data_IF_469348878468
#
_entry.id   IF_469348878468
#
_cell.length_a   1.000
_cell.length_b   1.000
_cell.length_c   1.000
_cell.angle_alpha   90.00
_cell.angle_beta   90.00
_cell.angle_gamma   90.00
#
_symmetry.space_group_name_H-M   'P 1'
#
loop_
_entity.id
_entity.type
_entity.pdbx_description
1 polymer ?
#
# COMPACT_ATOMS: atom_id res chain seq x y z
N UNK A 1 92.62 52.28 21.17
CA UNK A 1 91.26 51.19 22.01
C UNK A 1 90.62 50.61 21.12
N UNK A 2 89.88 49.64 21.15
CA UNK A 2 88.90 48.45 20.66
C UNK A 2 87.57 49.33 19.94
N UNK A 3 86.96 49.02 18.78
CA UNK A 3 85.73 49.40 18.93
C UNK A 3 85.72 47.82 17.98
N UNK A 4 84.04 47.63 17.70
CA UNK A 4 83.86 46.23 17.31
C UNK A 4 83.34 46.51 15.82
N UNK A 5 83.15 45.33 14.88
CA UNK A 5 82.35 44.84 13.82
C UNK A 5 80.88 44.79 14.32
N UNK A 6 80.05 45.71 13.23
CA UNK A 6 78.60 44.85 13.25
C UNK A 6 78.56 43.89 12.03
N UNK A 7 78.87 42.91 11.66
CA UNK A 7 78.41 42.01 10.79
C UNK A 7 77.33 41.78 10.31
N UNK A 8 76.68 42.40 8.85
CA UNK A 8 75.41 42.65 8.82
C UNK A 8 75.39 41.53 7.92
N UNK A 9 74.70 40.01 8.13
CA UNK A 9 74.04 38.86 7.47
C UNK A 9 72.90 39.16 6.84
N UNK A 10 73.42 38.67 5.56
CA UNK A 10 71.98 38.93 4.41
C UNK A 10 71.12 37.48 4.26
N UNK A 11 70.22 37.69 5.06
CA UNK A 11 69.27 36.39 5.26
C UNK A 11 68.43 36.32 3.95
N UNK A 12 68.67 35.56 2.99
CA UNK A 12 67.45 35.44 1.56
C UNK A 12 66.32 35.02 2.31
N UNK A 13 65.14 35.64 2.13
CA UNK A 13 64.01 35.10 1.87
C UNK A 13 63.88 34.35 1.00
N UNK A 14 63.82 32.69 1.49
CA UNK A 14 62.93 31.88 1.07
C UNK A 14 61.46 31.72 0.92
N UNK A 15 60.74 32.61 0.17
CA UNK A 15 59.61 32.43 -0.09
C UNK A 15 59.01 31.38 -0.85
N UNK A 16 59.04 29.76 -0.30
CA UNK A 16 58.60 29.00 -0.62
C UNK A 16 57.08 29.36 -0.62
N UNK A 17 56.38 28.64 -2.01
CA UNK A 17 55.22 28.47 -1.96
C UNK A 17 54.91 27.28 -1.36
N UNK A 18 54.39 27.81 -0.38
CA UNK A 18 53.48 26.73 0.69
C UNK A 18 52.00 26.54 0.18
N UNK A 19 52.11 25.84 -1.11
CA UNK A 19 51.28 24.71 -2.00
C UNK A 19 50.75 23.72 -0.79
N UNK A 20 50.55 23.59 0.35
CA UNK A 20 49.91 23.00 1.43
C UNK A 20 48.53 23.28 1.40
N UNK A 21 48.02 23.69 0.66
CA UNK A 21 46.03 23.62 0.44
C UNK A 21 45.73 22.39 0.30
N UNK A 22 45.30 21.86 1.34
CA UNK A 22 44.84 20.54 1.34
C UNK A 22 43.73 20.04 0.61
N UNK A 23 44.01 19.51 -0.95
CA UNK A 23 43.39 18.82 -1.95
C UNK A 23 42.64 17.98 -0.85
N UNK A 24 41.23 18.35 -0.37
CA UNK A 24 40.10 17.68 0.30
C UNK A 24 39.75 16.58 -0.37
N UNK A 25 40.36 14.94 0.06
CA UNK A 25 40.24 14.02 -1.16
C UNK A 25 38.92 13.53 -1.00
N UNK A 26 38.20 13.82 -2.20
CA UNK A 26 37.17 13.29 -3.07
C UNK A 26 36.05 12.33 -1.87
N UNK A 27 35.50 12.53 -1.51
CA UNK A 27 34.65 11.06 -1.11
C UNK A 27 34.24 10.10 -2.06
N UNK A 28 34.06 9.15 -1.60
CA UNK A 28 34.12 7.53 -2.51
C UNK A 28 33.58 6.55 -2.05
N UNK A 29 33.03 6.25 -0.61
CA UNK A 29 32.51 5.40 0.10
C UNK A 29 30.69 6.00 -0.40
N UNK A 30 29.96 4.94 -0.66
CA UNK A 30 28.65 5.43 -0.73
C UNK A 30 28.19 4.76 0.54
N UNK A 31 26.75 5.38 0.94
CA UNK A 31 26.18 4.97 2.51
C UNK A 31 25.83 3.76 2.38
N UNK A 32 25.15 2.86 3.48
CA UNK A 32 24.72 1.98 3.20
C UNK A 32 23.35 1.88 2.52
N UNK A 33 22.76 0.74 1.70
CA UNK A 33 21.80 0.62 1.18
C UNK A 33 20.68 0.57 2.54
N UNK A 34 19.58 1.49 2.27
CA UNK A 34 18.00 1.44 3.00
C UNK A 34 17.42 -0.08 3.22
N UNK A 35 17.35 -0.38 4.45
CA UNK A 35 16.70 -1.77 5.12
C UNK A 35 15.42 -1.18 5.47
N UNK A 36 14.77 -2.78 5.35
CA UNK A 36 13.17 -2.60 5.99
C UNK A 36 12.82 -2.15 5.05
N UNK A 37 12.49 -1.85 3.66
CA UNK A 37 11.82 -1.55 2.75
C UNK A 37 10.32 -2.37 2.32
N UNK A 38 9.38 -1.62 2.55
CA UNK A 38 7.91 -2.06 2.43
C UNK A 38 7.20 -0.63 1.52
N UNK A 39 5.78 -1.86 1.34
CA UNK A 39 4.90 -0.43 0.57
C UNK A 39 3.87 -0.84 0.96
N UNK A 40 3.04 0.42 0.80
CA UNK A 40 1.40 -0.37 1.52
C UNK A 40 0.50 0.37 -0.19
N UNK A 41 -0.10 -0.27 -0.63
CA UNK A 41 -1.22 -0.14 -1.83
C UNK A 41 -1.98 1.19 -1.45
N UNK A 42 -2.37 1.73 -2.10
CA UNK A 42 -3.64 2.62 -2.26
C UNK A 42 -4.10 3.09 -3.73
N UNK A 43 -5.39 4.12 -3.55
CA UNK A 43 -6.22 4.21 -5.07
C UNK A 43 -5.21 5.34 -6.07
N UNK A 44 -4.79 4.46 -7.17
CA UNK A 44 -3.82 5.30 -8.27
C UNK A 44 -2.08 5.17 -7.35
N UNK A 45 -1.80 5.01 -5.88
CA UNK A 45 -0.68 5.05 -5.50
C UNK A 45 -0.21 3.85 -4.47
N UNK A 46 1.45 4.04 -4.40
CA UNK A 46 1.83 2.91 -3.94
C UNK A 46 2.72 4.17 -3.02
N UNK A 47 2.85 3.83 -1.49
CA UNK A 47 3.18 4.59 -0.58
C UNK A 47 4.51 3.76 -0.10
N UNK A 48 6.14 3.94 -0.28
CA UNK A 48 7.31 2.94 0.13
C UNK A 48 7.43 3.65 1.26
N UNK A 49 8.13 2.76 2.45
CA UNK A 49 8.51 3.33 3.54
C UNK A 49 9.96 2.12 3.88
N UNK A 50 10.72 3.31 4.44
CA UNK A 50 12.15 2.47 4.81
C UNK A 50 12.29 3.00 6.26
N UNK A 51 13.38 2.19 6.51
CA UNK A 51 14.12 3.15 7.93
C UNK A 51 15.25 3.33 7.57
N UNK A 52 15.21 5.46 7.83
CA UNK A 52 16.19 5.88 7.75
C UNK A 52 17.69 5.39 7.95
N UNK A 53 18.88 6.21 7.01
CA UNK A 53 19.85 5.96 7.10
C UNK A 53 20.43 6.65 7.94
N UNK A 54 21.47 6.76 8.62
CA UNK A 54 22.12 7.74 10.07
C UNK A 54 23.47 8.49 9.72
N UNK A 55 23.75 8.10 8.04
CA UNK A 55 24.96 8.56 7.76
C UNK A 55 25.22 10.27 7.68
N UNK A 56 26.23 10.90 8.28
CA UNK A 56 26.71 12.38 8.82
C UNK A 56 26.56 13.10 7.45
N UNK A 57 26.69 12.66 6.29
CA UNK A 57 26.92 13.19 5.04
C UNK A 57 25.89 12.59 3.98
N UNK A 58 24.89 12.22 4.72
CA UNK A 58 23.64 11.44 4.30
C UNK A 58 22.81 13.00 3.07
N UNK A 59 22.72 12.88 1.93
CA UNK A 59 22.19 13.93 1.12
C UNK A 59 20.38 13.48 1.23
N UNK A 60 20.42 12.32 0.70
CA UNK A 60 18.68 11.44 0.65
C UNK A 60 18.58 10.21 -0.14
N UNK A 61 17.83 10.09 -0.32
CA UNK A 61 17.30 8.96 -1.30
C UNK A 61 17.28 8.94 -2.84
N UNK A 62 16.85 7.79 -3.74
CA UNK A 62 16.75 7.66 -4.66
C UNK A 62 15.74 6.51 -4.59
N UNK A 63 14.89 6.51 -5.86
CA UNK A 63 14.09 5.52 -5.90
C UNK A 63 13.44 5.22 -7.09
N UNK A 64 13.45 3.63 -6.96
CA UNK A 64 13.74 3.11 -8.00
C UNK A 64 12.26 2.17 -8.46
N UNK A 65 11.45 2.05 -10.11
CA UNK A 65 10.87 1.37 -10.10
C UNK A 65 11.20 0.44 -11.28
N UNK A 66 10.73 -1.52 -11.25
CA UNK A 66 10.98 -2.19 -12.40
C UNK A 66 9.23 -2.29 -12.68
N UNK A 67 9.52 -3.23 -14.07
CA UNK A 67 8.37 -3.76 -14.62
C UNK A 67 8.56 -5.23 -14.17
N UNK A 68 9.01 -5.70 -13.54
CA UNK A 68 9.09 -7.25 -13.09
C UNK A 68 10.40 -7.96 -11.89
N UNK A 69 10.58 -8.40 -10.98
CA UNK A 69 11.53 -8.70 -10.26
C UNK A 69 12.96 -9.09 -10.77
N UNK A 70 13.50 -9.15 -11.42
CA UNK A 70 14.69 -9.61 -11.29
C UNK A 70 14.76 -10.29 -13.35
N UNK A 71 16.20 -9.97 -13.99
CA UNK A 71 16.63 -10.35 -14.52
C UNK A 71 17.25 -9.10 -15.89
N UNK A 72 18.01 -9.25 -17.26
CA UNK A 72 18.04 -7.89 -17.91
C UNK A 72 16.99 -7.37 -18.30
N UNK A 73 15.49 -7.76 -18.82
CA UNK A 73 14.68 -7.32 -18.79
C UNK A 73 13.59 -6.11 -17.84
N UNK A 74 14.57 -6.47 -16.97
CA UNK A 74 14.05 -5.52 -15.64
C UNK A 74 14.84 -4.85 -14.87
N UNK A 75 15.02 -3.64 -15.90
CA UNK A 75 15.86 -2.96 -15.22
C UNK A 75 15.08 -1.96 -14.09
N UNK A 76 15.65 -1.67 -12.91
CA UNK A 76 15.52 -0.27 -12.11
C UNK A 76 15.59 0.77 -12.52
N UNK A 77 14.56 1.20 -12.98
CA UNK A 77 14.72 2.65 -13.91
C UNK A 77 14.17 3.92 -12.53
N UNK A 78 14.78 5.04 -12.42
CA UNK A 78 15.14 6.03 -11.86
C UNK A 78 13.77 6.79 -11.60
N UNK A 79 13.08 7.50 -10.37
CA UNK A 79 11.53 7.74 -10.79
C UNK A 79 11.45 9.06 -10.16
N UNK A 80 11.81 9.24 -8.72
CA UNK A 80 12.19 10.31 -7.96
C UNK A 80 13.12 10.34 -7.04
N UNK A 81 13.67 11.27 -6.29
CA UNK A 81 14.53 11.44 -5.17
C UNK A 81 13.74 12.10 -3.92
N UNK A 82 13.84 11.49 -2.39
CA UNK A 82 13.51 11.82 -1.27
C UNK A 82 14.60 12.65 -0.17
N UNK A 83 14.29 13.10 0.13
CA UNK A 83 15.41 14.51 1.12
C UNK A 83 15.57 13.48 2.06
N UNK A 84 17.17 13.79 2.85
CA UNK A 84 17.92 13.49 4.07
C UNK A 84 16.42 13.54 4.82
N UNK A 85 16.44 12.38 6.03
CA UNK A 85 15.18 12.26 6.94
C UNK A 85 13.56 11.70 6.79
N UNK A 86 13.82 11.74 5.01
CA UNK A 86 12.86 10.75 4.55
C UNK A 86 12.82 9.42 5.37
N UNK A 87 11.71 8.80 4.83
CA UNK A 87 11.62 7.26 5.65
C UNK A 87 10.56 6.85 4.81
N UNK A 88 10.25 7.19 3.73
CA UNK A 88 9.13 6.46 2.73
C UNK A 88 8.98 8.17 1.72
N UNK A 89 8.38 7.41 0.46
CA UNK A 89 7.86 7.88 -0.67
C UNK A 89 6.56 7.85 -0.95
N UNK A 90 5.75 8.92 -1.65
CA UNK A 90 4.25 8.13 -2.87
C UNK A 90 4.90 8.33 -3.59
N UNK A 91 3.75 7.13 -4.60
CA UNK A 91 3.87 6.86 -5.89
C UNK A 91 3.14 6.53 -6.64
N UNK A 92 2.92 7.88 -7.11
CA UNK A 92 1.62 7.66 -8.48
C UNK A 92 1.50 6.74 -9.60
N UNK A 93 0.47 5.99 -9.67
CA UNK A 93 0.70 4.72 -10.67
C UNK A 93 -0.91 4.40 -11.43
N UNK A 94 -0.73 3.66 -12.25
CA UNK A 94 -1.99 3.24 -12.63
C UNK A 94 -2.32 1.84 -11.97
N UNK A 95 -3.85 1.61 -11.79
CA UNK A 95 -4.21 0.40 -11.08
C UNK A 95 -4.21 -0.89 -11.63
N UNK A 96 -4.20 -1.99 -10.80
CA UNK A 96 -3.96 -2.95 -12.00
C UNK A 96 -2.42 -3.48 -12.35
N UNK A 97 -1.63 -2.53 -12.01
CA UNK A 97 -0.50 -3.31 -12.94
C UNK A 97 0.53 -3.06 -11.98
N UNK A 98 1.07 -4.42 -11.44
CA UNK A 98 1.96 -4.98 -10.34
C UNK A 98 3.40 -4.16 -10.98
N UNK A 99 4.36 -3.61 -9.81
CA UNK A 99 5.23 -2.68 -9.98
C UNK A 99 6.39 -3.15 -8.94
N UNK A 100 7.60 -3.17 -8.99
CA UNK A 100 8.79 -3.71 -8.11
C UNK A 100 9.07 -2.55 -7.82
N UNK A 101 9.87 -2.41 -6.71
CA UNK A 101 10.37 -0.83 -6.19
C UNK A 101 11.66 -1.71 -5.83
N UNK A 102 12.54 -0.20 -5.73
CA UNK A 102 13.91 -0.33 -4.81
C UNK A 102 14.33 1.12 -4.28
N UNK A 103 15.17 1.50 -3.50
CA UNK A 103 15.56 2.61 -2.98
C UNK A 103 17.17 2.73 -2.84
N UNK A 104 17.73 3.94 -2.58
CA UNK A 104 19.42 3.97 -2.30
C UNK A 104 19.29 5.29 -1.63
N UNK A 105 20.42 4.93 -0.84
CA UNK A 105 21.02 6.08 -0.51
C UNK A 105 21.83 6.75 -0.96
N UNK A 106 22.11 8.44 -0.79
CA UNK A 106 23.17 8.95 -1.55
C UNK A 106 23.49 10.18 -0.83
N UNK A 107 24.63 10.19 -0.74
CA UNK A 107 25.49 11.17 0.06
C UNK A 107 25.59 12.57 -0.33
N UNK A 108 26.51 13.51 0.23
CA UNK A 108 26.74 15.19 -0.72
C UNK A 108 27.85 15.15 -1.89
N UNK A 109 29.00 13.90 -2.16
CA UNK A 109 29.96 13.74 -2.42
C UNK A 109 29.51 13.20 -4.01
N UNK A 110 27.78 12.89 -4.10
CA UNK A 110 27.59 12.29 -5.30
C UNK A 110 27.78 10.40 -5.39
N UNK A 111 28.21 10.26 -4.25
CA UNK A 111 28.51 8.70 -4.10
C UNK A 111 26.72 7.97 -3.49
N UNK A 112 26.40 6.50 -4.64
CA UNK A 112 25.23 6.07 -4.17
C UNK A 112 25.14 4.62 -3.93
N UNK A 113 24.54 4.15 -2.81
CA UNK A 113 24.24 2.86 -2.16
C UNK A 113 23.97 2.03 -3.30
N UNK A 114 24.37 0.48 -2.61
CA UNK A 114 23.43 -0.89 -3.52
C UNK A 114 21.81 -0.36 -3.11
N UNK A 115 21.10 -0.67 -4.29
CA UNK A 115 19.28 -0.81 -4.07
C UNK A 115 18.98 -1.76 -3.00
N UNK A 116 18.45 -1.27 -2.30
CA UNK A 116 17.41 -2.56 -1.05
C UNK A 116 17.50 -3.68 -1.46
N UNK A 117 17.58 -4.48 -0.08
CA UNK A 117 17.86 -6.21 -0.95
C UNK A 117 16.19 -6.55 -0.94
N UNK A 118 15.55 -5.93 -0.45
CA UNK A 118 14.35 -6.13 -0.36
C UNK A 118 13.45 -6.33 -1.38
N UNK A 119 13.05 -7.55 -2.04
CA UNK A 119 12.10 -7.68 -3.14
C UNK A 119 10.86 -7.07 -2.83
N UNK A 120 10.65 -5.26 -3.05
CA UNK A 120 9.29 -4.89 -2.98
C UNK A 120 8.67 -5.19 -4.45
N UNK A 121 6.84 -5.37 -3.80
CA UNK A 121 6.57 -4.63 -5.07
C UNK A 121 5.62 -4.71 -4.28
N UNK A 122 4.27 -3.82 -5.78
CA UNK A 122 2.97 -3.61 -5.53
C UNK A 122 1.68 -3.71 -6.57
N UNK A 123 0.67 -3.57 -6.08
CA UNK A 123 -0.04 -3.84 -7.64
C UNK A 123 -1.79 -2.52 -6.97
N UNK A 124 -1.56 -1.43 -7.18
CA UNK A 124 -2.38 -0.51 -6.91
C UNK A 124 -3.92 -0.85 -7.11
N UNK A 125 -4.85 -0.18 -6.77
CA UNK A 125 -6.36 -0.33 -6.76
C UNK A 125 -7.12 0.61 -6.12
N UNK A 126 -8.14 0.27 -6.58
CA UNK A 126 -9.70 1.35 -6.21
C UNK A 126 -9.74 1.04 -4.91
N UNK A 127 -10.01 2.08 -4.12
CA UNK A 127 -10.05 1.94 -2.45
C UNK A 127 -11.04 3.13 -2.34
N UNK A 128 -11.95 2.86 -1.21
CA UNK A 128 -12.74 4.55 -0.35
C UNK A 128 -12.84 4.59 1.16
N UNK A 129 -12.79 5.53 1.57
CA UNK A 129 -12.83 5.44 2.83
C UNK A 129 -13.96 6.22 3.57
N UNK A 130 -15.05 5.46 4.31
CA UNK A 130 -16.33 6.29 5.58
C UNK A 130 -16.77 6.44 4.55
N UNK A 131 -17.34 5.15 3.45
CA UNK A 131 -18.47 4.89 2.58
C UNK A 131 -19.61 4.69 3.68
N UNK A 132 -20.92 4.48 2.94
CA UNK A 132 -22.19 4.16 3.80
C UNK A 132 -23.04 3.22 2.60
N UNK A 133 -23.13 2.14 3.24
CA UNK A 133 -24.63 1.06 3.43
C UNK A 133 -25.93 1.90 4.15
N UNK A 134 -27.03 1.65 3.50
CA UNK A 134 -28.04 1.67 4.32
C UNK A 134 -28.98 0.01 4.38
N UNK A 135 -29.92 0.21 5.28
CA UNK A 135 -30.42 -0.99 5.32
C UNK A 135 -31.21 -1.45 4.29
N UNK A 136 -31.13 -2.27 4.05
CA UNK A 136 -31.90 -3.26 2.85
C UNK A 136 -33.13 -3.09 2.86
N UNK A 137 -33.64 -3.14 3.82
CA UNK A 137 -35.61 -2.99 4.29
C UNK A 137 -36.03 -1.63 4.20
N UNK A 138 -34.86 -0.59 4.55
CA UNK A 138 -35.74 0.90 5.22
C UNK A 138 -34.92 1.52 4.14
N UNK A 139 -33.74 1.67 3.51
CA UNK A 139 -33.17 2.36 2.34
C UNK A 139 -32.65 1.16 1.01
N UNK A 140 -33.32 0.85 0.41
CA UNK A 140 -33.48 -0.11 -0.25
C UNK A 140 -32.01 0.27 -1.66
N UNK A 141 -32.61 1.16 -1.87
CA UNK A 141 -32.25 1.82 -3.01
C UNK A 141 -30.01 2.22 -3.50
N UNK A 142 -29.86 1.98 -1.58
CA UNK A 142 -28.29 2.24 -1.37
C UNK A 142 -27.90 1.29 -0.05
N UNK A 143 -28.44 -0.22 -0.23
CA UNK A 143 -28.06 -1.06 0.36
C UNK A 143 -27.10 -1.87 0.34
N UNK A 144 -27.13 -1.96 -1.06
CA UNK A 144 -26.08 -2.76 -1.53
C UNK A 144 -24.30 -2.43 -2.47
N UNK A 145 -23.17 -2.61 -2.42
CA UNK A 145 -22.20 -2.34 -3.03
C UNK A 145 -21.88 -2.89 -4.32
N UNK A 146 -21.31 -2.55 -4.91
CA UNK A 146 -20.44 -3.24 -6.27
C UNK A 146 -18.98 -2.52 -6.52
N UNK A 147 -18.46 -3.78 -6.16
CA UNK A 147 -16.96 -3.70 -6.22
C UNK A 147 -16.23 -3.51 -6.97
N UNK A 148 -16.81 -3.27 -8.36
CA UNK A 148 -16.23 -3.61 -9.69
C UNK A 148 -16.66 -1.75 -11.21
N UNK A 149 -17.72 -1.59 -9.67
CA UNK A 149 -18.31 -0.22 -10.72
C UNK A 149 -17.30 1.31 -10.78
N UNK A 150 -16.17 1.10 -9.68
CA UNK A 150 -15.22 2.31 -9.51
C UNK A 150 -15.87 3.80 -9.59
N UNK A 151 -17.46 4.35 -10.64
CA UNK A 151 -17.53 5.51 -10.29
C UNK A 151 -18.62 5.61 -8.55
N UNK A 152 -18.29 6.39 -8.08
CA UNK A 152 -18.80 7.18 -7.16
C UNK A 152 -19.97 7.89 -7.52
N UNK A 153 -21.46 7.97 -7.10
CA UNK A 153 -21.90 6.82 -6.50
C UNK A 153 -22.50 5.54 -6.93
N UNK A 154 -22.27 5.49 -8.10
CA UNK A 154 -22.75 4.39 -8.98
C UNK A 154 -22.45 2.61 -8.49
N UNK A 155 -21.57 2.65 -7.53
CA UNK A 155 -20.74 1.75 -6.56
C UNK A 155 -22.27 1.35 -5.15
N UNK A 156 -22.85 1.89 -5.43
CA UNK A 156 -24.27 2.32 -4.30
C UNK A 156 -25.20 1.45 -5.61
N UNK A 157 -25.18 0.31 -5.06
CA UNK A 157 -26.76 -0.43 -5.75
C UNK A 157 -27.79 -0.80 -5.01
N UNK A 158 -28.75 -1.29 -5.22
CA UNK A 158 -29.99 -2.10 -4.82
C UNK A 158 -29.37 -3.66 -4.43
N UNK A 159 -29.92 -3.66 -3.13
CA UNK A 159 -29.72 -5.69 -2.74
C UNK A 159 -30.22 -6.64 -3.87
N UNK A 160 -30.86 -6.47 -4.69
CA UNK A 160 -31.64 -7.03 -5.86
C UNK A 160 -30.52 -6.47 -7.02
N UNK A 161 -30.45 -5.78 -7.22
CA UNK A 161 -29.32 -5.70 -7.94
C UNK A 161 -28.53 -6.60 -8.82
N UNK A 162 -28.14 -6.98 -9.82
CA UNK A 162 -27.26 -8.10 -10.43
C UNK A 162 -26.00 -7.00 -10.62
N UNK A 163 -25.97 -6.24 -10.19
CA UNK A 163 -24.87 -5.79 -9.68
C UNK A 163 -24.01 -5.87 -8.54
N UNK A 164 -24.89 -6.40 -7.28
CA UNK A 164 -24.74 -6.24 -6.19
C UNK A 164 -23.66 -7.28 -5.52
N UNK A 165 -22.74 -7.21 -4.93
CA UNK A 165 -22.10 -7.94 -4.67
C UNK A 165 -22.07 -8.82 -3.14
N UNK A 166 -22.28 -7.34 -2.34
CA UNK A 166 -22.26 -7.23 -0.56
C UNK A 166 -23.17 -6.61 -0.85
N UNK A 167 -23.97 -6.36 0.39
CA UNK A 167 -25.72 -5.77 0.80
C UNK A 167 -25.66 -5.79 2.60
N UNK A 168 -26.14 -4.77 3.33
CA UNK A 168 -26.15 -4.61 4.72
C UNK A 168 -27.90 -4.64 4.95
N UNK A 169 -27.83 -4.94 6.19
CA UNK A 169 -29.33 -5.08 7.11
C UNK A 169 -29.05 -5.05 8.12
N UNK A 170 -30.48 -5.19 8.91
CA UNK A 170 -30.28 -5.80 10.25
C UNK A 170 -31.62 -6.59 10.48
N UNK A 171 -31.16 -7.98 10.78
CA UNK A 171 -31.60 -9.24 11.37
C UNK A 171 -31.89 -9.75 13.10
N UNK A 172 -33.00 -9.03 13.62
CA UNK A 172 -33.77 -9.13 14.92
C UNK A 172 -32.90 -8.16 15.89
N UNK A 173 -32.29 -6.98 15.10
CA UNK A 173 -31.76 -5.81 15.64
C UNK A 173 -30.25 -6.44 15.76
N UNK A 174 -29.72 -7.24 14.96
CA UNK A 174 -28.14 -7.51 15.13
C UNK A 174 -27.88 -7.41 13.20
N UNK A 175 -26.86 -6.51 13.01
CA UNK A 175 -26.04 -5.94 11.98
C UNK A 175 -25.70 -7.25 11.13
N UNK A 176 -25.83 -7.24 10.04
CA UNK A 176 -25.27 -8.07 9.11
C UNK A 176 -24.93 -7.56 7.74
N UNK A 177 -23.85 -8.42 7.15
CA UNK A 177 -23.55 -8.59 5.74
C UNK A 177 -23.61 -9.70 5.27
N UNK A 178 -24.50 -9.90 4.20
CA UNK A 178 -24.92 -10.43 3.14
C UNK A 178 -23.78 -10.70 1.84
N UNK A 179 -23.29 -11.59 1.41
CA UNK A 179 -22.79 -11.86 -0.30
C UNK A 179 -24.39 -12.08 -1.11
N UNK A 180 -24.60 -10.83 -1.81
CA UNK A 180 -25.80 -10.77 -2.55
C UNK A 180 -25.78 -11.91 -3.63
N UNK A 181 -25.11 -12.36 -4.15
CA UNK A 181 -25.08 -13.28 -4.97
C UNK A 181 -23.81 -14.37 -4.14
N UNK A 182 -23.14 -15.34 -5.11
CA UNK A 182 -23.16 -16.94 -4.67
C UNK A 182 -22.00 -17.40 -4.99
N UNK A 183 -22.15 -17.13 -6.59
CA UNK A 183 -20.45 -17.05 -6.57
C UNK A 183 -19.93 -15.82 -5.74
N UNK A 184 -20.35 -14.93 -5.20
CA UNK A 184 -19.54 -14.02 -4.52
C UNK A 184 -19.72 -14.97 -2.72
N UNK A 185 -18.25 -14.97 -2.48
CA UNK A 185 -18.04 -15.49 -0.92
C UNK A 185 -17.50 -14.33 0.03
N UNK A 186 -18.10 -14.47 1.32
CA UNK A 186 -17.75 -13.68 2.60
C UNK A 186 -17.10 -14.13 3.55
N UNK A 187 -16.13 -13.37 4.40
CA UNK A 187 -15.63 -14.18 5.22
C UNK A 187 -15.34 -13.17 6.55
N UNK A 188 -15.71 -13.22 7.74
CA UNK A 188 -14.78 -12.21 8.58
C UNK A 188 -13.73 -12.62 8.99
N UNK A 189 -12.53 -11.73 8.97
CA UNK A 189 -11.07 -11.60 9.34
C UNK A 189 -10.97 -11.64 10.68
N UNK A 190 -11.91 -10.49 11.22
CA UNK A 190 -11.32 -10.49 12.96
C UNK A 190 -10.87 -9.06 12.78
N UNK A 191 -10.78 -8.46 14.33
CA UNK A 191 -10.60 -7.10 14.63
C UNK A 191 -9.48 -7.21 14.07
N UNK A 192 -9.24 -5.65 13.33
CA UNK A 192 -8.33 -5.09 12.30
C UNK A 192 -8.12 -3.70 13.00
N UNK A 193 -6.78 -3.05 13.18
CA UNK A 193 -6.23 -1.55 13.34
C UNK A 193 -6.83 -0.68 12.36
N UNK A 194 -6.85 -1.26 10.94
CA UNK A 194 -6.75 -0.65 9.27
C UNK A 194 -7.22 -1.83 8.50
N UNK A 195 -7.78 -0.93 7.79
CA UNK A 195 -8.14 -1.95 6.40
C UNK A 195 -7.01 -2.27 5.98
N UNK A 196 -5.93 -2.00 6.23
CA UNK A 196 -4.61 -2.34 5.75
C UNK A 196 -3.94 -3.48 6.95
N UNK A 197 -4.30 -4.37 7.38
CA UNK A 197 -4.24 -5.57 8.19
C UNK A 197 -4.45 -6.64 7.95
N UNK A 198 -4.15 -6.89 6.33
CA UNK A 198 -5.03 -7.77 6.12
C UNK A 198 -4.51 -8.37 4.47
N UNK A 199 -3.11 -9.00 4.31
CA UNK A 199 -2.44 -9.23 3.24
C UNK A 199 -2.79 -10.24 2.16
N UNK A 200 -3.32 -10.84 2.69
CA UNK A 200 -4.11 -11.94 1.87
C UNK A 200 -5.92 -12.50 1.52
N UNK A 201 -6.40 -12.79 0.61
CA UNK A 201 -7.55 -13.55 0.36
C UNK A 201 -7.00 -14.76 0.95
N UNK A 202 -7.87 -16.12 2.61
CA UNK A 202 -7.44 -16.97 2.50
C UNK A 202 -8.09 -17.99 1.91
N UNK A 203 -7.38 -19.44 1.59
CA UNK A 203 -7.94 -20.45 0.69
C UNK A 203 -8.82 -20.95 0.94
N UNK A 204 -9.62 -20.81 2.91
CA UNK A 204 -10.67 -20.94 2.97
C UNK A 204 -10.83 -20.51 4.38
N UNK A 205 -12.00 -21.10 4.80
CA UNK A 205 -12.95 -19.89 6.15
C UNK A 205 -14.72 -19.12 5.70
N UNK A 206 -14.42 -19.03 4.11
CA UNK A 206 -15.60 -18.48 3.90
C UNK A 206 -17.04 -18.75 4.06
N UNK A 207 -17.87 -18.16 4.48
CA UNK A 207 -19.32 -18.07 5.03
C UNK A 207 -19.73 -18.99 4.38
N UNK A 208 -20.55 -20.34 4.96
CA UNK A 208 -21.55 -21.92 3.87
C UNK A 208 -22.93 -20.77 3.83
N UNK A 209 -23.31 -20.36 4.39
CA UNK A 209 -24.76 -19.41 4.20
C UNK A 209 -24.32 -17.79 3.34
N UNK A 210 -23.16 -16.90 3.35
CA UNK A 210 -23.24 -16.15 2.94
C UNK A 210 -23.10 -15.32 3.70
N UNK A 211 -22.86 -15.01 5.09
CA UNK A 211 -23.49 -14.24 6.04
C UNK A 211 -23.02 -14.19 7.24
N UNK A 212 -22.27 -13.03 7.12
CA UNK A 212 -20.94 -12.46 8.65
C UNK A 212 -22.07 -11.22 9.37
N UNK A 213 -21.75 -11.36 10.88
CA UNK A 213 -22.35 -10.36 11.44
C UNK A 213 -21.34 -9.01 10.99
N UNK A 214 -21.60 -7.82 11.34
CA UNK A 214 -21.14 -6.44 10.74
C UNK A 214 -20.38 -5.99 12.12
N UNK A 215 -19.74 -6.16 12.75
CA UNK A 215 -18.92 -5.85 13.83
C UNK A 215 -17.73 -4.56 13.69
N UNK A 216 -18.21 -3.39 14.19
CA UNK A 216 -16.89 -2.20 14.34
C UNK A 216 -15.48 -2.74 15.02
N UNK A 217 -14.78 -2.56 13.48
CA UNK A 217 -13.31 -2.64 13.95
C UNK A 217 -13.09 -3.86 13.01
N UNK A 218 -13.79 -4.59 12.78
CA UNK A 218 -13.33 -6.03 12.07
C UNK A 218 -13.13 -5.91 10.55
N UNK A 219 -12.32 -6.19 9.90
CA UNK A 219 -11.90 -6.58 8.62
C UNK A 219 -12.89 -7.96 7.75
N UNK A 220 -13.50 -7.44 6.28
CA UNK A 220 -13.92 -8.81 6.13
C UNK A 220 -13.34 -8.90 4.54
N UNK A 221 -13.29 -9.96 4.41
CA UNK A 221 -12.75 -10.13 3.02
C UNK A 221 -13.82 -11.04 1.81
N UNK A 222 -13.84 -10.34 0.85
CA UNK A 222 -15.23 -10.73 -0.37
C UNK A 222 -14.07 -11.82 -1.50
N UNK A 223 -14.63 -13.07 -1.56
CA UNK A 223 -14.39 -13.18 -3.42
C UNK A 223 -15.39 -12.88 -4.35
N UNK A 224 -14.90 -12.02 -5.30
CA UNK A 224 -16.11 -11.99 -6.28
C UNK A 224 -15.86 -12.86 -7.84
N UNK A 225 -16.78 -13.80 -7.46
CA UNK A 225 -16.19 -14.65 -8.83
C UNK A 225 -15.62 -16.25 -7.61
N UNK A 226 -16.36 -16.92 -7.24
CA UNK A 226 -16.10 -18.32 -8.42
C UNK A 226 -15.25 -18.87 -9.25
N UNK A 227 -14.16 -19.72 -8.01
CA UNK A 227 -12.87 -20.07 -8.12
C UNK A 227 -11.64 -19.73 -9.23
N UNK A 228 -12.11 -19.76 -10.60
CA UNK A 228 -11.36 -19.95 -11.43
C UNK A 228 -10.94 -18.58 -11.88
N UNK A 229 -11.66 -17.71 -11.47
CA UNK A 229 -11.41 -16.02 -12.22
C UNK A 229 -12.28 -15.20 -10.99
N UNK A 230 -11.65 -15.37 -9.83
CA UNK A 230 -11.92 -14.35 -8.60
C UNK A 230 -11.07 -13.04 -8.36
N UNK A 231 -11.92 -12.38 -8.09
CA UNK A 231 -11.21 -11.07 -8.00
C UNK A 231 -11.32 -11.12 -6.07
N UNK A 232 -10.99 -10.47 -5.64
CA UNK A 232 -10.88 -9.78 -4.33
C UNK A 232 -10.62 -8.63 -3.74
N UNK A 233 -12.09 -8.28 -2.63
CA UNK A 233 -11.76 -7.50 -2.20
C UNK A 233 -11.74 -7.50 -0.49
N UNK A 234 -11.54 -6.22 0.17
CA UNK A 234 -11.57 -6.28 1.53
C UNK A 234 -12.32 -5.07 1.59
N UNK A 235 -13.13 -4.86 2.56
CA UNK A 235 -14.31 -4.14 3.46
C UNK A 235 -13.75 -4.06 5.20
N UNK A 236 -13.86 -3.04 5.63
CA UNK A 236 -14.03 -2.74 7.57
C UNK A 236 -15.07 -2.06 7.72
N UNK A 237 -15.39 -2.73 8.74
CA UNK A 237 -16.59 -1.82 9.49
C UNK A 237 -15.90 -0.46 10.20
N UNK A 238 -16.00 0.51 10.17
CA UNK A 238 -15.83 1.74 10.73
C UNK A 238 -16.61 1.94 11.97
N UNK A 239 -17.91 1.31 11.75
CA UNK A 239 -18.86 1.69 12.55
C UNK A 239 -19.85 2.16 11.67
N UNK A 240 -21.09 2.34 12.64
CA UNK A 240 -22.29 3.19 12.06
C UNK A 240 -22.33 4.46 12.28
N UNK A 241 -23.57 5.02 11.57
CA UNK A 241 -24.23 6.41 11.14
C UNK A 241 -25.52 6.16 11.68
N UNK A 242 -26.06 7.34 12.87
CA UNK A 242 -27.26 7.57 13.07
C UNK A 242 -28.19 8.57 12.58
N UNK A 243 -28.90 8.39 11.34
CA UNK A 243 -29.66 9.14 10.06
C UNK A 243 -30.59 10.13 10.96
N UNK A 244 -31.09 9.49 12.28
CA UNK A 244 -32.41 10.20 12.98
C UNK A 244 -33.41 9.20 12.09
N UNK A 245 -34.78 9.07 13.15
CA UNK A 245 -35.59 8.79 12.50
C UNK A 245 -35.76 7.47 13.06
N UNK A 246 -34.53 6.92 13.88
CA UNK A 246 -34.65 4.82 13.77
C UNK A 246 -33.74 4.58 12.84
N UNK A 247 -33.40 5.08 11.98
CA UNK A 247 -32.40 4.80 10.52
C UNK A 247 -31.16 4.81 10.91
N UNK A 248 -30.28 3.67 10.51
CA UNK A 248 -28.94 3.41 11.27
C UNK A 248 -28.35 3.09 9.58
N UNK A 249 -27.14 3.75 8.98
CA UNK A 249 -26.00 3.19 8.18
C UNK A 249 -24.86 2.26 8.70
N UNK A 250 -24.37 1.08 7.61
CA UNK A 250 -23.12 0.90 8.50
C UNK A 250 -22.22 2.10 7.66
N UNK A 251 -21.17 2.26 8.10
CA UNK A 251 -20.19 2.90 7.86
C UNK A 251 -18.40 1.96 7.82
N UNK A 252 -18.29 1.98 6.34
CA UNK A 252 -16.99 1.59 6.16
C UNK A 252 -15.86 1.41 5.38
N UNK A 253 -14.84 0.89 5.49
CA UNK A 253 -13.93 1.70 4.41
C UNK A 253 -13.34 0.11 3.72
N UNK A 254 -13.10 0.27 1.98
CA UNK A 254 -12.96 -0.46 1.29
C UNK A 254 -11.92 -0.32 -0.15
N UNK A 255 -11.28 -1.63 -0.61
CA UNK A 255 -10.26 -1.35 -1.64
C UNK A 255 -10.78 -2.62 -2.52
N UNK A 256 -10.60 -3.09 -3.89
CA UNK A 256 -10.86 -4.20 -4.76
C UNK A 256 -10.14 -4.79 -6.03
N UNK A 257 -8.86 -5.78 -5.50
CA UNK A 257 -8.24 -6.37 -6.74
C UNK A 257 -8.95 -6.32 -7.98
N UNK A 258 -7.91 -5.51 -8.80
CA UNK A 258 -8.27 -5.50 -10.50
C UNK A 258 -7.47 -6.82 -11.34
N UNK A 259 -6.66 -7.19 -10.37
CA UNK A 259 -5.64 -8.52 -11.01
C UNK A 259 -6.68 -9.94 -10.85
N UNK A 260 -7.27 -10.30 -11.59
CA UNK A 260 -7.92 -11.71 -11.38
C UNK A 260 -7.24 -12.58 -10.91
N UNK A 261 -7.70 -13.45 -9.93
CA UNK A 261 -7.05 -14.79 -9.15
C UNK A 261 -5.66 -14.15 -8.51
N UNK A 262 -5.63 -12.79 -8.23
CA UNK A 262 -4.37 -12.32 -7.08
C UNK A 262 -4.76 -12.45 -6.46
N UNK A 263 -4.63 -13.13 -5.00
CA UNK A 263 -5.17 -13.27 -3.68
C UNK A 263 -4.68 -12.00 -2.66
N UNK A 264 -3.29 -11.34 -3.58
CA UNK A 264 -2.96 -9.78 -2.53
C UNK A 264 -3.90 -8.86 -2.30
N UNK A 265 -4.35 -9.09 -1.00
CA UNK A 265 -5.17 -7.83 -0.05
C UNK A 265 -4.16 -6.55 0.48
N UNK A 266 -3.01 -6.87 0.65
CA UNK A 266 -1.97 -6.25 0.83
C UNK A 266 -0.50 -6.69 0.39
N UNK A 267 0.17 -5.85 0.33
CA UNK A 267 1.58 -5.86 -0.23
C UNK A 267 2.09 -7.36 0.21
N UNK A 268 2.28 -8.81 -0.49
CA UNK A 268 3.18 -9.83 0.29
C UNK A 268 3.47 -10.89 -0.43
N UNK A 269 3.37 -12.23 -0.33
CA UNK A 269 3.93 -12.94 -1.59
C UNK A 269 3.15 -14.33 -2.29
N UNK A 270 2.96 -14.41 -3.89
CA UNK A 270 2.08 -14.68 -4.23
C UNK A 270 1.80 -16.35 -4.38
N UNK A 271 0.22 -16.63 -4.88
CA UNK A 271 0.04 -17.99 -4.66
C UNK A 271 -1.43 -17.83 -5.63
N UNK A 272 -1.70 -18.64 -6.16
CA UNK A 272 -3.27 -18.71 -8.09
C UNK A 272 -3.55 -20.13 -7.55
N UNK A 273 -4.73 -20.27 -7.71
CA UNK A 273 -5.56 -21.75 -7.62
C UNK A 273 -6.94 -21.17 -8.87
N UNK A 274 -7.97 -22.41 -9.21
CA UNK A 274 -8.74 -22.55 -10.47
C UNK A 274 -10.13 -22.17 -10.44
N UNK A 275 -11.16 -22.41 -11.58
CA UNK A 275 -12.97 -22.01 -11.67
C UNK A 275 -13.80 -23.72 -11.25
N UNK A 276 -15.41 -23.49 -11.31
CA UNK A 276 -16.29 -22.42 -10.64
C UNK A 276 -17.87 -23.00 -10.89
N UNK A 277 -18.56 -22.46 -9.92
CA UNK A 277 -20.09 -22.35 -10.25
C UNK A 277 -21.27 -21.35 -9.31
N UNK A 278 -22.15 -21.01 -9.31
CA UNK A 278 -23.14 -20.13 -8.67
C UNK A 278 -23.93 -20.97 -7.78
N UNK A 279 -24.13 -20.56 -6.86
CA UNK A 279 -24.87 -21.05 -5.60
C UNK A 279 -26.14 -20.86 -5.57
N UNK A 280 -27.25 -21.38 -4.42
CA UNK A 280 -28.39 -21.04 -4.25
C UNK A 280 -28.54 -20.66 -2.64
N UNK A 281 -29.63 -19.89 -2.57
CA UNK A 281 -30.36 -19.18 -1.05
C UNK A 281 -31.61 -20.31 -0.81
N UNK A 282 -32.00 -20.76 0.50
CA UNK A 282 -33.37 -20.80 0.67
C UNK A 282 -34.17 -19.77 0.81
N UNK A 283 -35.68 -19.65 0.77
CA UNK A 283 -36.55 -18.46 0.73
C UNK A 283 -37.01 -18.14 2.05
N UNK A 284 -36.32 -18.27 2.87
CA UNK A 284 -36.25 -18.29 4.65
C UNK A 284 -34.57 -17.90 5.00
N UNK A 285 -34.42 -16.52 4.98
CA UNK A 285 -33.02 -16.02 6.06
C UNK A 285 -33.70 -16.47 7.56
N UNK A 286 -32.84 -16.12 8.27
CA UNK A 286 -32.37 -16.36 9.80
C UNK A 286 -33.14 -14.89 10.36
#
# INVERSE_FOLDING_TARGET
>A
MRRLLPLIALLPLLAGCDDDDPVAVRDVTPPAAPRAVYSVTDDGLVRLYWVGNTEADLAGYRIYMAPCASGASCPYDFIQSAPRGATGAAIALANGVTRYFAVSAVDYAGNESALSEETVFDTPRPAGFNEQLGDYVDEPPISAWDFSAFDTPAERVPWDSPNADVFFGFANGTPYLWAAYTDVEIQDAGYASSLDAVDFAPPAGWSADGIVEAIPGHNYIVRIGDTSFAHYAKLRVVGFVNMGGGVQRLRFDWAYQLVPNNGELEAGRPRAEGPRVRRVFPAALP
#
